data_IF_730286119762
#
_entry.id   IF_730286119762
#
_cell.length_a   1.000
_cell.length_b   1.000
_cell.length_c   1.000
_cell.angle_alpha   90.00
_cell.angle_beta   90.00
_cell.angle_gamma   90.00
#
_symmetry.space_group_name_H-M   'P 1'
#
loop_
_entity.id
_entity.type
_entity.pdbx_description
1 polymer ?
#
# COMPACT_ATOMS: atom_id res chain seq x y z
N UNK A 1 -19.80 -0.01 -16.36
CA UNK A 1 -20.89 0.48 -14.68
C UNK A 1 -19.91 2.13 -14.65
N UNK A 2 -19.44 2.34 -15.45
CA UNK A 2 -19.16 3.63 -15.77
C UNK A 2 -19.88 5.36 -15.84
N UNK A 3 -21.33 4.42 -16.18
CA UNK A 3 -22.29 5.23 -16.94
C UNK A 3 -23.28 5.20 -15.60
N UNK A 4 -23.31 4.56 -14.38
CA UNK A 4 -24.39 4.66 -13.27
C UNK A 4 -23.08 5.98 -12.33
N UNK A 5 -22.35 5.57 -12.14
CA UNK A 5 -20.88 6.73 -11.60
C UNK A 5 -21.40 7.98 -12.28
N UNK A 6 -21.02 8.06 -13.39
CA UNK A 6 -21.43 9.29 -14.07
C UNK A 6 -22.88 10.06 -13.84
N UNK A 7 -23.43 9.28 -13.74
CA UNK A 7 -25.26 9.97 -13.47
C UNK A 7 -25.33 9.75 -12.09
N UNK A 8 -24.72 9.38 -10.83
CA UNK A 8 -25.06 9.58 -9.41
C UNK A 8 -23.76 10.91 -9.01
N UNK A 9 -22.69 11.41 -9.51
CA UNK A 9 -21.85 12.26 -9.59
C UNK A 9 -22.74 13.65 -9.93
N UNK A 10 -23.44 13.49 -11.69
CA UNK A 10 -23.61 14.88 -11.71
C UNK A 10 -25.36 15.05 -11.15
N UNK A 11 -25.97 13.90 -10.57
CA UNK A 11 -27.07 14.27 -9.49
C UNK A 11 -26.91 15.02 -8.46
N UNK A 12 -25.49 14.46 -7.87
CA UNK A 12 -25.25 14.91 -6.70
C UNK A 12 -24.57 16.95 -6.62
N UNK A 13 -23.71 17.01 -8.15
CA UNK A 13 -23.17 17.99 -8.47
C UNK A 13 -24.38 19.02 -8.69
N UNK A 14 -25.77 18.38 -9.81
CA UNK A 14 -26.78 19.50 -9.19
C UNK A 14 -27.58 19.81 -8.00
N UNK A 15 -27.70 18.72 -7.42
CA UNK A 15 -27.98 18.90 -5.90
C UNK A 15 -27.27 19.82 -5.10
N UNK A 16 -25.83 20.27 -5.51
CA UNK A 16 -24.69 21.12 -4.51
C UNK A 16 -24.89 22.32 -5.11
N UNK A 17 -25.16 22.72 -6.63
CA UNK A 17 -25.57 23.73 -7.41
C UNK A 17 -26.84 24.19 -6.78
N UNK A 18 -27.27 23.80 -6.55
CA UNK A 18 -28.48 24.05 -6.56
C UNK A 18 -29.10 25.00 -5.14
N UNK A 19 -28.44 24.09 -3.82
CA UNK A 19 -27.92 24.15 -2.58
C UNK A 19 -27.00 25.41 -2.19
N UNK A 20 -26.41 25.50 -3.08
CA UNK A 20 -25.54 26.99 -3.03
C UNK A 20 -26.00 27.91 -3.77
N UNK A 21 -26.83 28.13 -4.60
CA UNK A 21 -28.04 28.77 -5.47
C UNK A 21 -28.68 29.57 -3.96
N UNK A 22 -29.43 28.60 -3.45
CA UNK A 22 -30.48 28.76 -2.61
C UNK A 22 -29.56 29.46 -1.18
N UNK A 23 -28.22 29.06 -0.87
CA UNK A 23 -27.65 29.66 -0.19
C UNK A 23 -27.21 31.18 -0.48
N UNK A 24 -27.39 31.56 -1.95
CA UNK A 24 -26.34 32.84 -1.73
C UNK A 24 -27.95 33.50 -2.26
N UNK A 25 -28.96 33.66 -2.38
CA UNK A 25 -29.94 34.16 -2.29
C UNK A 25 -30.61 34.34 -1.15
N UNK A 26 -29.79 33.44 0.18
CA UNK A 26 -30.46 33.54 1.42
C UNK A 26 -30.56 34.75 2.40
N UNK A 27 -29.71 36.31 2.14
CA UNK A 27 -29.95 37.45 2.05
C UNK A 27 -31.13 38.16 1.60
N UNK A 28 -31.56 38.06 0.95
CA UNK A 28 -33.16 38.53 -0.15
C UNK A 28 -34.45 37.72 0.88
N UNK A 29 -34.12 36.59 1.04
CA UNK A 29 -35.36 35.53 0.57
C UNK A 29 -35.59 34.78 2.45
N UNK A 30 -34.10 35.17 3.18
CA UNK A 30 -34.29 34.75 4.67
C UNK A 30 -35.25 33.16 4.70
N UNK A 31 -34.52 32.14 3.77
CA UNK A 31 -35.29 31.02 3.64
C UNK A 31 -34.16 29.80 4.68
N UNK A 32 -32.99 30.02 4.79
CA UNK A 32 -32.36 28.98 5.61
C UNK A 32 -32.02 29.49 6.97
N UNK A 33 -31.69 31.23 7.29
CA UNK A 33 -31.68 31.69 8.24
C UNK A 33 -31.96 33.16 7.83
N UNK A 34 -31.67 34.28 9.30
CA UNK A 34 -31.96 35.27 9.38
C UNK A 34 -31.68 36.09 10.74
N UNK A 35 -31.34 37.11 10.99
CA UNK A 35 -31.23 37.98 12.27
C UNK A 35 -32.33 38.90 12.35
N UNK A 36 -32.98 38.74 13.94
CA UNK A 36 -33.91 39.45 14.16
C UNK A 36 -33.70 41.06 14.64
N UNK A 37 -32.69 40.91 15.06
CA UNK A 37 -32.02 42.45 15.46
C UNK A 37 -31.07 43.29 14.80
N UNK A 38 -31.32 44.50 15.08
CA UNK A 38 -29.96 45.43 13.84
C UNK A 38 -28.53 45.13 14.33
N UNK A 39 -28.22 44.87 15.56
CA UNK A 39 -27.05 44.33 15.47
C UNK A 39 -26.62 43.05 15.09
N UNK A 40 -27.31 42.44 13.89
CA UNK A 40 -27.02 40.68 14.04
C UNK A 40 -26.64 39.99 14.74
N UNK A 41 -27.18 39.73 15.96
CA UNK A 41 -26.57 39.19 17.08
C UNK A 41 -27.58 38.33 17.23
N UNK A 42 -28.93 38.23 17.06
CA UNK A 42 -30.13 36.93 17.49
C UNK A 42 -29.93 36.42 16.42
N UNK A 43 -29.58 35.18 15.71
CA UNK A 43 -29.68 34.11 14.58
C UNK A 43 -31.02 33.59 14.96
N UNK A 44 -31.54 33.62 14.05
CA UNK A 44 -32.27 32.48 13.44
C UNK A 44 -32.70 31.68 12.56
N UNK A 45 -33.71 30.64 12.62
CA UNK A 45 -33.33 29.68 11.70
C UNK A 45 -34.35 29.72 10.62
N UNK A 46 -34.52 29.82 9.16
CA UNK A 46 -35.70 29.98 8.52
C UNK A 46 -36.48 28.64 7.97
N UNK A 47 -37.56 29.06 7.44
CA UNK A 47 -38.41 27.99 6.99
C UNK A 47 -37.58 26.92 6.71
N UNK A 48 -36.66 27.11 5.59
CA UNK A 48 -36.00 25.85 4.75
C UNK A 48 -34.60 25.34 5.61
N UNK A 49 -34.50 25.76 6.64
CA UNK A 49 -33.43 25.43 7.14
C UNK A 49 -33.48 23.71 7.53
N UNK A 50 -34.19 23.40 7.72
CA UNK A 50 -34.62 21.77 7.66
C UNK A 50 -34.44 20.89 6.58
N UNK A 51 -34.49 21.84 5.50
CA UNK A 51 -34.00 20.99 4.04
C UNK A 51 -32.65 20.76 3.49
N UNK A 52 -31.63 21.53 4.65
CA UNK A 52 -30.19 21.22 4.55
C UNK A 52 -29.98 19.55 4.82
N UNK A 53 -31.01 19.32 6.19
CA UNK A 53 -30.94 18.02 6.87
C UNK A 53 -30.99 16.72 5.76
N UNK A 54 -32.29 17.17 5.33
CA UNK A 54 -32.72 16.56 4.18
C UNK A 54 -31.88 16.06 2.72
N UNK A 55 -31.36 17.03 1.98
CA UNK A 55 -30.22 17.37 1.45
C UNK A 55 -29.07 15.99 1.78
N UNK A 56 -28.22 16.24 3.29
CA UNK A 56 -27.55 15.84 3.47
C UNK A 56 -27.84 14.03 3.87
N UNK A 57 -28.91 13.46 4.19
CA UNK A 57 -29.23 12.69 4.36
C UNK A 57 -29.62 11.27 2.69
N UNK A 58 -29.87 12.73 1.90
CA UNK A 58 -29.85 11.74 0.68
C UNK A 58 -28.34 11.59 0.36
N UNK A 59 -27.24 12.64 0.05
CA UNK A 59 -26.31 12.26 -0.01
C UNK A 59 -25.30 11.38 0.73
N UNK A 60 -25.54 10.92 2.25
CA UNK A 60 -25.49 9.79 2.67
C UNK A 60 -25.97 8.53 2.14
N UNK A 61 -27.10 8.48 1.77
CA UNK A 61 -27.19 7.49 1.49
C UNK A 61 -26.80 6.63 0.01
N UNK A 62 -26.93 7.83 -1.02
CA UNK A 62 -25.72 7.94 -2.04
C UNK A 62 -24.92 7.94 -2.16
N UNK A 63 -23.91 7.64 -1.06
CA UNK A 63 -22.89 7.44 -0.63
C UNK A 63 -22.61 5.98 -0.22
N UNK A 64 -23.61 5.36 0.64
CA UNK A 64 -23.98 4.37 1.21
C UNK A 64 -23.89 3.09 -0.47
N UNK A 65 -25.09 3.50 -0.89
CA UNK A 65 -25.12 3.04 -2.56
C UNK A 65 -24.16 2.40 -3.48
N UNK A 66 -23.57 3.72 -3.64
CA UNK A 66 -22.61 3.96 -4.04
C UNK A 66 -21.04 2.77 -3.69
N UNK A 67 -20.89 2.59 -2.40
CA UNK A 67 -19.96 1.85 -1.63
C UNK A 67 -20.55 0.31 -1.61
N UNK A 68 -21.45 -0.15 -1.08
CA UNK A 68 -22.37 -1.63 -1.58
C UNK A 68 -22.32 -2.16 -3.15
N UNK A 69 -22.40 -0.93 -4.03
CA UNK A 69 -22.03 -1.36 -5.41
C UNK A 69 -20.85 -2.11 -5.65
N UNK A 70 -19.74 -1.34 -5.50
CA UNK A 70 -18.04 -1.11 -5.53
C UNK A 70 -17.40 -1.36 -4.47
N UNK A 71 -18.06 -2.48 -3.49
CA UNK A 71 -17.42 -2.39 -1.69
C UNK A 71 -16.08 -3.61 -2.23
N UNK A 72 -15.74 -4.38 -3.61
CA UNK A 72 -14.75 -5.38 -4.19
C UNK A 72 -13.42 -4.08 -4.02
N UNK A 73 -13.63 -2.99 -4.89
CA UNK A 73 -12.57 -2.26 -5.54
C UNK A 73 -12.47 -0.80 -4.33
N UNK A 74 -13.43 -0.71 -3.81
CA UNK A 74 -13.38 0.67 -1.94
C UNK A 74 -11.81 -0.38 -1.59
N UNK A 75 -10.71 0.47 -1.36
CA UNK A 75 -9.52 0.45 -0.45
C UNK A 75 -10.05 0.19 1.26
N UNK A 76 -8.96 -0.71 1.94
CA UNK A 76 -9.22 -0.64 3.19
C UNK A 76 -9.74 0.49 4.10
N UNK A 77 -8.38 1.57 4.09
CA UNK A 77 -8.88 2.46 4.59
C UNK A 77 -10.25 3.36 3.67
N UNK A 78 -10.33 3.63 2.95
CA UNK A 78 -11.58 4.59 2.33
C UNK A 78 -12.93 3.57 3.35
N UNK A 79 -12.66 1.87 3.58
CA UNK A 79 -13.95 1.10 3.98
C UNK A 79 -14.55 1.76 5.69
N UNK A 80 -13.10 1.64 6.11
CA UNK A 80 -13.44 2.35 7.30
C UNK A 80 -14.01 3.84 7.65
N UNK A 81 -13.19 4.48 6.89
CA UNK A 81 -14.07 6.07 6.37
C UNK A 81 -15.74 6.25 6.65
N UNK A 82 -15.96 5.22 5.15
CA UNK A 82 -17.18 5.26 5.07
C UNK A 82 -18.53 4.39 6.12
N UNK A 83 -17.81 3.66 7.06
CA UNK A 83 -18.37 2.87 7.91
C UNK A 83 -18.52 3.68 9.56
N UNK A 84 -17.30 5.18 9.73
CA UNK A 84 -17.50 5.93 10.83
C UNK A 84 -18.34 6.99 10.45
N UNK A 85 -17.92 8.10 9.30
CA UNK A 85 -18.03 8.94 9.01
C UNK A 85 -19.54 9.49 9.06
N UNK A 86 -20.75 8.05 8.28
CA UNK A 86 -22.16 8.46 8.05
C UNK A 86 -22.68 8.69 8.83
N UNK A 87 -22.45 7.64 10.33
CA UNK A 87 -23.55 7.62 11.08
C UNK A 87 -22.81 8.63 12.09
N UNK A 88 -21.31 8.97 12.19
CA UNK A 88 -20.96 10.26 13.36
C UNK A 88 -22.00 11.71 12.44
N UNK A 89 -21.91 11.75 11.47
CA UNK A 89 -22.84 13.14 10.88
C UNK A 89 -24.01 13.15 11.25
N UNK A 90 -24.79 12.00 10.74
CA UNK A 90 -25.81 11.88 11.35
C UNK A 90 -26.41 12.06 12.98
N UNK A 91 -25.41 11.74 13.58
CA UNK A 91 -25.34 11.71 15.44
C UNK A 91 -25.20 13.51 15.17
N UNK A 92 -24.67 13.90 15.19
CA UNK A 92 -23.93 15.40 15.25
C UNK A 92 -25.30 16.30 14.45
N UNK A 93 -25.81 16.00 13.31
CA UNK A 93 -26.93 16.66 12.59
C UNK A 93 -28.22 16.74 13.81
N UNK A 94 -28.81 14.80 14.12
CA UNK A 94 -29.60 15.23 15.12
C UNK A 94 -29.36 15.62 16.52
N UNK A 95 -28.25 16.22 16.96
CA UNK A 95 -27.61 16.22 17.89
C UNK A 95 -28.16 18.09 17.79
N UNK A 96 -27.77 18.65 16.43
CA UNK A 96 -27.99 19.88 16.14
C UNK A 96 -29.78 20.12 16.00
N UNK A 97 -30.30 19.37 15.73
CA UNK A 97 -31.60 19.99 15.15
C UNK A 97 -32.52 19.12 16.67
N UNK A 98 -32.06 19.12 17.95
CA UNK A 98 -32.63 18.76 19.44
C UNK A 98 -31.83 19.72 19.86
N UNK A 99 -30.89 20.62 19.86
CA UNK A 99 -30.38 21.70 20.48
C UNK A 99 -30.48 22.87 19.57
N UNK A 100 -31.33 23.72 19.48
CA UNK A 100 -31.18 24.87 18.71
C UNK A 100 -30.59 25.71 18.49
N UNK A 101 -29.56 25.68 19.64
CA UNK A 101 -28.81 27.37 20.34
C UNK A 101 -27.10 26.77 19.88
N UNK A 102 -27.21 25.56 19.46
CA UNK A 102 -25.63 24.73 18.92
C UNK A 102 -25.41 25.27 17.42
N UNK A 103 -24.41 25.91 17.07
CA UNK A 103 -23.97 25.63 15.93
C UNK A 103 -22.61 24.31 15.54
N UNK A 104 -23.56 23.24 15.34
CA UNK A 104 -22.08 22.12 15.34
C UNK A 104 -22.26 22.15 14.21
N UNK A 105 -22.46 23.08 13.14
CA UNK A 105 -22.39 22.72 11.62
C UNK A 105 -20.71 22.60 11.51
N UNK A 106 -20.17 23.68 11.33
CA UNK A 106 -18.58 24.01 11.24
C UNK A 106 -17.83 22.88 12.14
N UNK A 107 -17.87 22.17 13.21
CA UNK A 107 -17.27 21.17 14.04
C UNK A 107 -17.43 19.80 12.86
N UNK A 108 -18.90 19.88 12.80
CA UNK A 108 -19.17 18.22 12.13
C UNK A 108 -17.91 18.09 10.81
N UNK A 109 -17.81 19.48 9.56
CA UNK A 109 -17.75 19.84 8.54
C UNK A 109 -15.91 19.51 9.13
N UNK A 110 -15.65 20.12 9.99
CA UNK A 110 -13.69 20.08 10.36
C UNK A 110 -13.65 18.78 10.76
N UNK A 111 -14.26 17.82 11.59
CA UNK A 111 -14.25 16.58 11.55
C UNK A 111 -14.20 15.53 10.32
N UNK A 112 -15.24 15.50 9.60
CA UNK A 112 -15.64 14.56 8.39
C UNK A 112 -14.01 15.33 7.11
N UNK A 113 -13.62 16.60 7.14
CA UNK A 113 -12.71 16.95 6.80
C UNK A 113 -10.95 16.70 7.34
N UNK A 114 -10.81 16.36 8.40
CA UNK A 114 -10.17 15.77 9.24
C UNK A 114 -9.76 14.03 8.85
N UNK A 115 -11.18 13.36 8.85
CA UNK A 115 -11.25 11.78 8.94
C UNK A 115 -11.14 11.49 7.17
N UNK A 116 -11.44 12.96 6.40
CA UNK A 116 -10.96 12.37 5.20
C UNK A 116 -8.97 12.66 5.25
N UNK A 117 -8.96 13.76 5.80
CA UNK A 117 -7.09 13.69 5.60
C UNK A 117 -6.75 12.97 6.26
N UNK A 118 -6.76 12.32 6.92
CA UNK A 118 -6.03 11.18 7.31
C UNK A 118 -6.17 9.93 6.89
N UNK A 119 -7.84 9.27 6.33
CA UNK A 119 -7.82 8.63 5.17
C UNK A 119 -6.89 8.67 4.10
N UNK A 120 -6.76 9.50 3.56
CA UNK A 120 -5.89 10.08 2.14
C UNK A 120 -4.22 9.61 2.41
N UNK A 121 -3.90 10.42 3.71
CA UNK A 121 -2.42 9.86 4.40
C UNK A 121 -1.99 9.28 4.41
N UNK A 122 -3.26 8.18 5.05
CA UNK A 122 -2.73 6.68 5.26
C UNK A 122 -2.65 5.90 3.89
N UNK A 123 -3.44 5.61 3.10
CA UNK A 123 -3.69 5.75 1.47
C UNK A 123 -2.18 5.77 1.10
N UNK A 124 -0.94 7.04 1.08
CA UNK A 124 -0.20 7.31 0.66
C UNK A 124 0.96 6.44 1.43
N UNK A 125 0.41 6.47 2.62
CA UNK A 125 1.71 5.63 3.55
C UNK A 125 2.07 4.08 3.38
N UNK A 126 0.74 3.89 1.91
CA UNK A 126 0.78 2.17 1.55
C UNK A 126 1.39 2.18 0.39
N UNK A 127 1.88 3.28 -0.04
CA UNK A 127 2.59 3.22 -1.51
C UNK A 127 3.71 3.53 -1.53
N UNK A 128 4.90 2.83 -2.34
CA UNK A 128 5.99 3.61 -2.80
C UNK A 128 6.20 5.02 -3.22
N UNK A 129 6.15 6.41 -3.44
CA UNK A 129 6.28 7.50 -3.75
C UNK A 129 6.81 7.81 -5.29
N UNK A 130 7.76 6.95 -5.47
CA UNK A 130 8.42 6.93 -6.69
C UNK A 130 7.54 5.84 -7.76
N UNK A 131 7.21 4.77 -7.28
CA UNK A 131 6.59 3.54 -8.29
C UNK A 131 5.19 3.20 -8.27
N UNK A 132 5.04 4.34 -7.23
CA UNK A 132 3.19 4.18 -6.62
C UNK A 132 3.05 2.38 -6.45
N UNK A 133 3.64 1.67 -6.63
CA UNK A 133 3.54 0.09 -5.69
C UNK A 133 3.10 0.11 -4.54
N UNK A 134 2.64 -0.84 -3.95
CA UNK A 134 2.78 -1.18 -2.46
C UNK A 134 3.60 -1.57 -2.37
N UNK A 135 3.58 -1.05 -0.76
CA UNK A 135 5.63 -1.04 -0.40
C UNK A 135 5.72 -1.84 0.46
N UNK A 136 6.76 -2.02 1.05
CA UNK A 136 6.95 -3.51 2.05
C UNK A 136 6.04 -3.37 3.22
N UNK A 137 5.69 -2.23 3.71
CA UNK A 137 5.19 -2.32 4.77
C UNK A 137 3.38 -3.31 4.66
N UNK A 138 2.89 -2.68 3.74
CA UNK A 138 1.62 -3.01 2.28
C UNK A 138 1.89 -4.87 2.23
N UNK A 139 3.07 -5.11 1.98
CA UNK A 139 3.42 -6.76 1.73
C UNK A 139 3.20 -7.70 3.07
N UNK A 140 3.82 -6.82 4.31
CA UNK A 140 4.06 -7.54 5.02
C UNK A 140 2.27 -7.91 5.37
N UNK A 141 1.40 -6.30 5.48
CA UNK A 141 -0.07 -6.87 5.78
C UNK A 141 -0.98 -7.15 5.03
N UNK A 142 -0.53 -7.69 3.69
CA UNK A 142 -1.27 -8.75 2.68
C UNK A 142 -0.62 -9.88 2.90
N UNK A 143 0.59 -10.25 3.11
CA UNK A 143 0.87 -11.82 3.48
C UNK A 143 0.05 -12.03 5.09
N UNK A 144 0.31 -11.15 5.66
CA UNK A 144 -0.56 -11.67 6.86
C UNK A 144 -2.29 -11.83 6.97
N UNK A 145 -2.99 -11.26 5.74
CA UNK A 145 -4.15 -11.21 5.86
C UNK A 145 -4.39 -12.70 4.78
N UNK A 146 -3.31 -13.20 3.95
CA UNK A 146 -3.61 -14.62 3.27
C UNK A 146 -3.14 -15.68 4.14
N UNK A 147 -2.82 -15.53 5.67
CA UNK A 147 -2.86 -16.75 6.21
C UNK A 147 -3.90 -17.95 6.67
N UNK A 148 -5.23 -16.72 6.92
CA UNK A 148 -6.70 -17.09 6.81
C UNK A 148 -7.68 -17.52 5.70
N UNK A 149 -6.68 -18.05 4.81
CA UNK A 149 -6.90 -18.66 3.40
C UNK A 149 -6.44 -19.67 3.04
N UNK A 150 -5.15 -20.35 4.17
CA UNK A 150 -4.37 -21.66 3.82
C UNK A 150 -4.05 -21.72 2.24
N UNK A 151 -3.87 -20.32 1.66
CA UNK A 151 -3.59 -20.29 0.29
C UNK A 151 -1.97 -20.42 -0.16
N UNK A 152 -1.56 -21.53 -0.83
CA UNK A 152 -0.55 -21.72 -1.26
C UNK A 152 -0.06 -19.97 -2.20
N UNK A 153 1.13 -19.53 -1.93
CA UNK A 153 1.44 -18.38 -2.39
C UNK A 153 2.83 -19.01 -3.30
N UNK A 154 3.48 -17.91 -4.13
CA UNK A 154 4.29 -17.96 -5.18
C UNK A 154 4.76 -16.55 -4.93
N UNK A 155 6.10 -16.58 -4.12
CA UNK A 155 6.77 -15.09 -4.01
C UNK A 155 8.27 -15.28 -4.79
N UNK A 156 8.26 -14.17 -5.14
CA UNK A 156 9.55 -13.55 -5.83
C UNK A 156 10.08 -12.52 -5.86
N UNK A 157 11.08 -12.25 -5.28
CA UNK A 157 12.13 -11.39 -4.86
C UNK A 157 13.30 -11.02 -5.88
N UNK A 158 12.96 -9.78 -6.06
CA UNK A 158 14.13 -9.06 -7.27
C UNK A 158 15.01 -7.65 -6.77
N UNK A 159 15.71 -8.12 -6.93
CA UNK A 159 17.21 -7.18 -6.96
C UNK A 159 17.91 -6.75 -7.70
N UNK A 160 17.83 -5.47 -8.60
CA UNK A 160 18.38 -4.57 -9.28
C UNK A 160 19.88 -4.68 -8.91
N UNK A 161 20.82 -5.37 -9.32
CA UNK A 161 22.50 -4.55 -9.00
C UNK A 161 22.78 -3.86 -9.36
N UNK A 162 22.87 -3.47 -10.46
CA UNK A 162 23.70 -2.37 -11.38
C UNK A 162 23.25 -0.78 -10.93
N UNK A 163 22.07 -0.79 -10.14
CA UNK A 163 21.23 0.81 -9.95
C UNK A 163 22.52 1.58 -9.47
N UNK A 164 23.46 1.70 -8.64
CA UNK A 164 24.80 2.48 -8.23
C UNK A 164 25.10 2.83 -9.45
N UNK A 165 26.10 2.03 -10.59
CA UNK A 165 26.25 2.22 -11.62
C UNK A 165 25.54 2.83 -12.60
N UNK A 166 24.47 3.02 -12.80
CA UNK A 166 23.60 3.68 -13.34
C UNK A 166 23.05 4.92 -13.12
N UNK A 167 23.34 5.17 -11.61
CA UNK A 167 23.56 6.58 -11.00
C UNK A 167 24.48 7.17 -10.97
N UNK A 168 25.45 6.54 -10.89
CA UNK A 168 26.77 7.13 -11.11
C UNK A 168 26.92 7.36 -12.27
N UNK A 169 26.68 6.71 -13.42
CA UNK A 169 27.06 7.28 -14.80
C UNK A 169 26.08 8.01 -15.60
N UNK A 170 24.53 7.92 -15.28
CA UNK A 170 23.43 8.38 -16.02
C UNK A 170 22.94 9.89 -15.14
N UNK A 171 22.91 9.89 -13.64
CA UNK A 171 22.64 10.55 -12.91
C UNK A 171 21.58 9.76 -12.18
N UNK A 172 20.99 10.58 -11.11
CA UNK A 172 19.77 9.51 -10.02
C UNK A 172 18.04 9.82 -10.57
N UNK A 173 18.18 10.97 -11.13
CA UNK A 173 16.76 11.34 -11.91
C UNK A 173 17.09 10.16 -13.19
N UNK A 174 17.86 9.40 -13.90
CA UNK A 174 17.89 8.19 -14.79
C UNK A 174 17.68 7.32 -14.54
N UNK A 175 18.18 7.05 -13.16
CA UNK A 175 17.86 5.81 -11.96
C UNK A 175 16.33 5.67 -11.70
N UNK A 176 15.95 6.70 -11.49
CA UNK A 176 14.47 7.09 -10.86
C UNK A 176 13.40 6.57 -11.98
N UNK A 177 13.75 6.95 -13.12
CA UNK A 177 12.97 6.52 -14.66
C UNK A 177 13.16 5.25 -14.72
N UNK A 178 14.25 4.31 -14.61
CA UNK A 178 14.50 3.39 -14.57
C UNK A 178 13.61 2.09 -14.10
N UNK A 179 13.82 2.49 -12.23
CA UNK A 179 13.27 1.88 -11.43
C UNK A 179 11.09 2.36 -11.67
N UNK A 180 10.86 3.27 -12.41
CA UNK A 180 9.87 3.47 -12.81
C UNK A 180 8.79 2.58 -13.87
N UNK A 181 9.85 2.56 -14.77
CA UNK A 181 9.71 1.29 -15.91
C UNK A 181 9.62 -0.12 -15.39
N UNK A 182 10.52 -0.22 -14.86
CA UNK A 182 10.73 -1.60 -13.95
C UNK A 182 9.07 -2.02 -13.29
N UNK A 183 8.92 -0.97 -12.38
CA UNK A 183 7.47 -1.01 -11.81
C UNK A 183 6.35 -1.58 -12.54
N UNK A 184 6.23 -0.08 -13.76
CA UNK A 184 5.22 -0.40 -14.51
C UNK A 184 5.12 -1.51 -15.60
N UNK A 185 6.13 -2.09 -15.50
CA UNK A 185 6.64 -3.61 -16.24
C UNK A 185 5.96 -4.78 -15.68
N UNK A 186 6.97 -5.16 -13.99
CA UNK A 186 6.19 -5.43 -12.95
C UNK A 186 4.73 -5.63 -12.88
N UNK A 187 4.09 -4.25 -12.50
CA UNK A 187 2.59 -4.10 -12.51
C UNK A 187 1.91 -5.33 -13.33
N UNK A 188 2.65 -5.30 -14.75
CA UNK A 188 1.34 -5.79 -15.60
C UNK A 188 1.85 -6.77 -16.36
N UNK A 189 3.24 -7.51 -16.72
CA UNK A 189 3.65 -9.15 -16.55
C UNK A 189 2.95 -10.19 -16.42
N UNK A 190 2.04 -9.93 -14.97
CA UNK A 190 1.91 -11.55 -14.49
C UNK A 190 0.53 -11.28 -14.04
N UNK A 191 -0.74 -11.21 -14.64
CA UNK A 191 -2.00 -11.14 -14.20
C UNK A 191 -2.30 -11.51 -12.73
N UNK A 192 -1.94 -12.49 -12.34
CA UNK A 192 -2.15 -13.04 -10.99
C UNK A 192 -1.34 -12.95 -10.00
N UNK A 193 -0.15 -11.73 -10.43
CA UNK A 193 0.66 -11.01 -9.32
C UNK A 193 0.62 -9.87 -9.27
N UNK A 194 1.04 -9.56 -7.46
CA UNK A 194 0.64 -8.07 -7.27
C UNK A 194 2.27 -7.58 -7.01
N UNK A 195 2.57 -6.39 -7.49
CA UNK A 195 4.04 -6.39 -7.59
C UNK A 195 4.13 -4.90 -6.46
N UNK A 196 5.26 -5.52 -5.46
CA UNK A 196 5.50 -4.24 -4.17
C UNK A 196 6.78 -3.80 -4.65
N UNK A 197 7.08 -2.60 -3.89
CA UNK A 197 8.25 -1.59 -3.96
C UNK A 197 8.79 -2.30 -2.33
N UNK A 198 9.66 -3.48 -2.79
CA UNK A 198 10.50 -3.79 -1.16
C UNK A 198 11.32 -3.04 -0.51
N UNK A 199 12.30 -2.55 -1.23
CA UNK A 199 14.06 -1.39 -0.83
C UNK A 199 14.06 -0.49 -2.12
N UNK A 200 15.30 -0.19 -2.02
CA UNK A 200 15.67 0.70 -2.58
C UNK A 200 15.63 0.75 -3.97
N UNK A 201 16.36 -0.97 -4.38
CA UNK A 201 16.78 -1.36 -5.55
C UNK A 201 15.96 -2.95 -5.49
N UNK A 202 15.04 -3.26 -4.72
CA UNK A 202 14.33 -4.40 -4.81
C UNK A 202 13.13 -4.25 -4.49
N UNK A 203 11.97 -5.27 -5.59
CA UNK A 203 10.76 -5.71 -5.65
C UNK A 203 10.59 -6.74 -5.34
N UNK A 204 9.13 -6.83 -4.91
CA UNK A 204 8.25 -8.15 -4.60
C UNK A 204 7.05 -8.33 -5.09
N UNK A 205 7.33 -9.43 -6.17
CA UNK A 205 6.29 -9.88 -6.56
C UNK A 205 5.57 -11.12 -6.10
N UNK A 206 4.21 -10.91 -5.41
CA UNK A 206 3.05 -12.02 -4.34
C UNK A 206 2.45 -12.48 -5.40
N UNK A 207 2.02 -13.77 -5.54
CA UNK A 207 0.84 -14.47 -6.53
C UNK A 207 0.77 -15.61 -6.07
N UNK A 208 -0.49 -16.33 -6.86
CA UNK A 208 -0.96 -17.74 -6.50
C UNK A 208 -0.52 -18.81 -7.99
N UNK A 209 -0.22 -19.35 -7.65
CA UNK A 209 0.13 -20.37 -8.86
C UNK A 209 -0.54 -21.97 -8.28
N UNK A 210 -1.40 -22.22 -9.28
CA UNK A 210 -1.36 -23.88 -9.21
C UNK A 210 -0.67 -25.12 -9.27
N UNK A 211 0.07 -24.72 -10.22
CA UNK A 211 1.47 -25.28 -10.92
C UNK A 211 2.62 -24.95 -10.95
N UNK A 212 3.97 -25.92 -10.56
CA UNK A 212 5.29 -25.50 -10.08
C UNK A 212 5.95 -24.92 -11.93
N UNK A 213 5.65 -25.83 -13.07
CA UNK A 213 5.85 -25.44 -14.07
C UNK A 213 5.43 -23.92 -14.55
N UNK A 214 4.53 -23.57 -14.08
CA UNK A 214 3.52 -22.23 -14.87
C UNK A 214 5.14 -21.20 -13.62
N UNK A 215 4.82 -21.53 -12.42
CA UNK A 215 6.36 -20.66 -11.95
C UNK A 215 7.64 -20.09 -12.79
N UNK A 216 8.15 -21.52 -12.73
CA UNK A 216 9.26 -21.35 -13.81
C UNK A 216 9.60 -20.71 -15.31
N UNK A 217 8.05 -20.62 -15.69
CA UNK A 217 7.79 -20.24 -17.09
C UNK A 217 7.85 -18.89 -16.97
N UNK A 218 7.21 -18.32 -15.49
CA UNK A 218 7.38 -16.82 -15.51
C UNK A 218 8.40 -16.04 -14.94
N UNK A 219 9.31 -16.90 -14.49
CA UNK A 219 10.78 -16.46 -13.95
C UNK A 219 11.76 -16.53 -15.30
N UNK A 220 11.47 -17.54 -16.22
CA UNK A 220 12.11 -17.10 -17.93
C UNK A 220 11.73 -15.96 -18.46
N UNK A 221 10.22 -15.72 -18.28
CA UNK A 221 9.37 -14.36 -18.82
C UNK A 221 10.41 -13.14 -18.53
N UNK A 222 10.17 -12.66 -16.72
CA UNK A 222 10.88 -12.36 -16.41
C UNK A 222 12.09 -11.75 -16.62
N UNK A 223 13.28 -12.80 -16.64
CA UNK A 223 14.96 -13.16 -17.08
C UNK A 223 15.27 -12.44 -18.60
N UNK A 224 14.82 -12.88 -19.60
CA UNK A 224 14.36 -12.73 -20.83
C UNK A 224 14.26 -11.09 -20.98
N UNK A 225 13.21 -10.27 -19.74
CA UNK A 225 13.17 -9.04 -20.27
C UNK A 225 13.93 -8.05 -20.05
N UNK A 226 14.67 -8.75 -18.33
CA UNK A 226 15.97 -8.03 -17.83
C UNK A 226 17.15 -8.43 -18.80
N UNK A 227 17.38 -9.15 -20.02
CA UNK A 227 18.12 -9.24 -20.90
C UNK A 227 18.19 -8.32 -21.68
N UNK A 228 17.39 -7.65 -22.38
CA UNK A 228 16.93 -6.55 -22.95
C UNK A 228 17.41 -4.88 -22.32
N UNK A 229 17.67 -4.13 -23.35
CA UNK A 229 17.80 -2.77 -22.58
C UNK A 229 16.65 -2.12 -22.53
N UNK A 230 16.67 -1.40 -21.73
CA UNK A 230 15.57 -0.02 -20.67
C UNK A 230 15.46 1.28 -21.77
N UNK A 231 14.24 1.75 -22.40
CA UNK A 231 14.43 3.03 -23.05
C UNK A 231 14.24 4.33 -21.51
N UNK A 232 14.66 3.99 -20.43
CA UNK A 232 14.79 5.14 -19.65
C UNK A 232 15.75 5.75 -19.68
N UNK A 233 16.52 5.73 -20.11
CA UNK A 233 18.13 6.30 -20.26
C UNK A 233 18.06 5.82 -22.00
N UNK A 234 20.26 6.57 -22.46
CA UNK A 234 20.33 6.32 -23.53
C UNK A 234 20.02 4.58 -23.76
N UNK A 235 20.17 4.45 -25.05
CA UNK A 235 20.37 3.07 -26.01
C UNK A 235 21.24 2.78 -25.31
N UNK A 236 20.55 1.13 -25.00
CA UNK A 236 21.54 0.10 -24.44
C UNK A 236 22.22 0.24 -22.94
N UNK A 237 20.78 0.58 -22.03
CA UNK A 237 21.20 0.77 -20.78
C UNK A 237 20.68 -1.00 -20.07
N UNK A 238 21.56 -1.92 -19.45
CA UNK A 238 21.06 -2.95 -19.02
C UNK A 238 21.01 -2.48 -17.77
N UNK A 239 20.02 -3.91 -17.17
CA UNK A 239 19.94 -3.62 -15.89
C UNK A 239 19.72 -5.12 -15.58
N UNK A 240 20.75 -5.70 -14.98
CA UNK A 240 20.37 -6.67 -14.34
C UNK A 240 19.78 -7.22 -12.99
N UNK A 241 19.56 -8.42 -13.26
CA UNK A 241 18.30 -8.75 -12.12
C UNK A 241 18.66 -10.04 -11.37
N UNK A 242 19.13 -10.23 -9.65
CA UNK A 242 19.09 -11.40 -8.77
C UNK A 242 17.70 -11.30 -8.52
N UNK A 243 17.02 -12.78 -8.58
CA UNK A 243 15.86 -13.09 -8.35
C UNK A 243 15.72 -14.32 -7.58
N UNK A 244 15.07 -13.97 -6.24
CA UNK A 244 14.92 -15.73 -5.20
C UNK A 244 13.92 -15.39 -5.37
N UNK A 245 12.85 -17.21 -5.33
CA UNK A 245 11.66 -17.81 -5.40
C UNK A 245 11.53 -18.45 -4.33
N UNK A 246 10.07 -19.20 -3.98
CA UNK A 246 9.68 -19.54 -2.95
C UNK A 246 8.02 -20.13 -3.40
N UNK A 247 7.98 -21.31 -2.73
CA UNK A 247 6.45 -21.61 -2.55
C UNK A 247 6.24 -21.34 -1.24
N UNK A 248 5.25 -21.08 -0.42
CA UNK A 248 4.97 -21.08 0.92
C UNK A 248 3.03 -20.91 1.24
N UNK A 249 2.97 -22.04 2.35
CA UNK A 249 1.86 -21.23 2.44
C UNK A 249 1.91 -20.61 4.08
N UNK A 250 1.39 -19.21 3.55
CA UNK A 250 2.22 -18.67 5.40
C UNK A 250 1.13 -19.04 6.76
N UNK A 251 1.68 -19.03 7.39
CA UNK A 251 1.34 -19.05 8.99
C UNK A 251 0.74 -17.57 9.95
N UNK A 252 0.35 -17.82 10.34
CA UNK A 252 0.29 -16.54 11.36
C UNK A 252 1.58 -16.03 12.22
N UNK A 253 1.66 -14.95 12.11
CA UNK A 253 3.18 -14.37 12.67
C UNK A 253 4.70 -14.99 12.15
N UNK A 254 4.45 -15.17 11.09
CA UNK A 254 5.81 -15.86 10.06
C UNK A 254 5.95 -14.91 8.91
N UNK A 255 5.82 -13.95 9.04
CA UNK A 255 5.81 -12.69 7.96
C UNK A 255 7.24 -12.74 7.58
N UNK A 256 8.01 -12.03 9.18
CA UNK A 256 9.30 -12.17 9.07
C UNK A 256 10.77 -13.09 8.41
N UNK A 257 9.74 -14.80 8.79
CA UNK A 257 10.57 -15.82 8.63
C UNK A 257 10.01 -15.73 7.04
N UNK A 258 9.43 -15.67 6.21
CA UNK A 258 9.25 -15.58 5.21
C UNK A 258 10.10 -14.72 3.95
N UNK A 259 10.59 -13.38 4.97
CA UNK A 259 10.85 -12.72 4.26
C UNK A 259 12.37 -12.61 4.44
N UNK A 260 12.60 -13.31 5.63
CA UNK A 260 14.79 -13.71 5.95
C UNK A 260 14.93 -14.80 5.11
N UNK A 261 13.70 -15.86 5.03
CA UNK A 261 14.21 -16.62 4.15
C UNK A 261 14.69 -16.36 2.05
N UNK A 262 12.97 -15.49 1.78
CA UNK A 262 13.56 -15.01 0.35
C UNK A 262 14.74 -14.14 0.28
N UNK A 263 15.07 -13.41 1.48
CA UNK A 263 16.60 -12.75 1.69
C UNK A 263 17.65 -13.61 1.55
N UNK A 264 17.33 -14.60 2.34
CA UNK A 264 18.93 -15.87 2.31
C UNK A 264 18.98 -16.38 1.08
N UNK A 265 17.74 -16.53 0.74
CA UNK A 265 18.03 -16.85 -1.32
C UNK A 265 18.54 -16.36 -2.13
N UNK A 266 18.01 -15.10 -2.02
CA UNK A 266 18.51 -14.52 -2.72
C UNK A 266 20.52 -14.28 -2.54
N UNK A 267 20.65 -13.57 -1.38
CA UNK A 267 22.35 -13.64 -0.95
C UNK A 267 22.98 -14.92 -1.04
N UNK A 268 22.34 -16.41 -2.00
CA UNK A 268 23.04 -17.21 -2.09
C UNK A 268 24.06 -16.91 -3.68
N UNK A 269 23.22 -16.10 -4.51
CA UNK A 269 23.62 -16.35 -5.70
C UNK A 269 24.55 -15.06 -5.56
N UNK A 270 25.29 -14.51 -4.76
CA UNK A 270 26.49 -13.35 -4.73
C UNK A 270 26.85 -12.44 -5.68
N UNK A 271 27.85 -12.64 -6.21
CA UNK A 271 28.09 -11.31 -6.84
C UNK A 271 28.46 -11.67 -8.30
N UNK A 272 27.44 -12.57 -8.67
CA UNK A 272 27.61 -13.06 -9.92
C UNK A 272 27.21 -11.96 -10.70
N UNK A 273 27.93 -12.02 -11.98
CA UNK A 273 27.69 -11.04 -13.13
C UNK A 273 25.95 -11.57 -13.90
N UNK A 274 25.65 -10.71 -14.63
CA UNK A 274 24.21 -10.92 -15.17
C UNK A 274 22.98 -11.26 -14.66
N UNK A 275 21.82 -11.66 -14.74
CA UNK A 275 20.65 -11.98 -14.52
C UNK A 275 20.91 -13.67 -14.27
N UNK A 276 20.40 -14.13 -12.73
CA UNK A 276 20.40 -15.24 -12.20
C UNK A 276 19.22 -15.12 -11.15
N UNK A 277 18.59 -16.69 -10.99
CA UNK A 277 18.04 -16.83 -10.23
C UNK A 277 18.01 -17.85 -9.51
N UNK A 278 17.36 -18.08 -8.22
CA UNK A 278 17.48 -19.43 -6.76
C UNK A 278 15.74 -19.72 -6.43
N UNK A 279 15.92 -20.76 -6.35
CA UNK A 279 14.84 -21.47 -6.12
C UNK A 279 15.03 -21.58 -4.84
N UNK A 280 14.36 -21.53 -3.43
CA UNK A 280 14.26 -22.39 -2.26
C UNK A 280 13.60 -23.14 -1.81
N UNK A 281 14.42 -24.41 -2.02
CA UNK A 281 14.29 -25.42 -2.05
C UNK A 281 14.67 -26.26 -0.57
N UNK A 282 14.20 -27.49 -0.29
CA UNK A 282 14.23 -28.32 0.94
C UNK A 282 16.63 -28.64 1.47
N UNK A 283 17.12 -28.01 0.31
CA UNK A 283 18.40 -28.03 0.51
C UNK A 283 18.60 -26.56 0.98
N UNK A 284 18.15 -25.27 0.41
CA UNK A 284 18.31 -24.09 1.16
C UNK A 284 17.62 -23.88 2.55
N UNK A 285 16.64 -24.73 2.49
CA UNK A 285 15.92 -24.82 4.04
C UNK A 285 16.57 -25.12 5.00
N UNK A 286 17.39 -26.17 4.96
CA UNK A 286 17.95 -26.94 5.86
C UNK A 286 19.35 -26.07 5.83
N UNK A 287 20.20 -25.68 5.31
CA UNK A 287 21.14 -24.41 5.57
C UNK A 287 20.82 -23.34 6.20
N UNK A 288 19.40 -22.88 6.15
CA UNK A 288 19.00 -21.50 6.66
C UNK A 288 18.66 -21.53 7.86
N UNK A 289 18.20 -23.09 7.99
CA UNK A 289 17.63 -23.57 9.80
C UNK A 289 19.15 -23.56 10.21
N UNK A 290 20.07 -24.19 10.14
CA UNK A 290 21.45 -24.85 10.38
C UNK A 290 21.90 -23.22 10.60
N UNK A 291 21.98 -21.94 9.65
CA UNK A 291 22.79 -21.42 9.98
C UNK A 291 21.63 -20.22 11.39
N UNK A 292 20.34 -20.12 11.00
CA UNK A 292 19.87 -19.64 12.56
C UNK A 292 19.92 -20.50 13.80
N UNK A 293 19.99 -21.64 13.50
CA UNK A 293 20.57 -22.09 14.87
C UNK A 293 21.59 -21.58 15.45
N UNK A 294 22.84 -21.76 14.40
CA UNK A 294 24.18 -21.74 14.86
C UNK A 294 23.96 -19.87 15.39
N UNK A 295 23.32 -19.43 14.82
CA UNK A 295 23.37 -17.83 15.09
C UNK A 295 23.02 -17.39 16.55
N UNK A 296 21.67 -18.01 16.59
CA UNK A 296 21.00 -18.10 18.11
C UNK A 296 22.08 -18.74 18.98
N UNK A 297 23.01 -19.88 18.82
CA UNK A 297 24.02 -20.34 20.17
C UNK A 297 24.51 -19.62 19.99
N UNK A 298 25.23 -18.75 19.19
CA UNK A 298 26.40 -17.92 19.26
C UNK A 298 25.77 -16.66 20.21
N UNK A 299 24.47 -16.14 19.68
CA UNK A 299 24.31 -15.24 20.63
C UNK A 299 23.43 -15.85 22.43
N UNK A 300 23.13 -16.80 22.25
CA UNK A 300 23.16 -17.70 23.87
C UNK A 300 24.41 -17.50 24.45
N UNK A 301 25.66 -17.75 23.49
CA UNK A 301 26.91 -17.88 24.17
C UNK A 301 27.09 -16.56 25.17
N UNK A 302 26.95 -15.57 23.75
CA UNK A 302 27.34 -13.80 23.77
C UNK A 302 26.40 -13.34 25.26
N UNK A 303 25.46 -13.86 25.49
CA UNK A 303 24.32 -13.44 26.67
C UNK A 303 24.68 -14.04 28.10
N UNK A 304 25.07 -15.29 28.27
CA UNK A 304 25.97 -15.92 28.76
C UNK A 304 27.44 -16.21 29.33
N UNK A 305 28.48 -15.31 28.92
CA UNK A 305 29.33 -14.80 28.97
C UNK A 305 30.36 -16.62 28.64
N UNK A 306 29.61 -17.59 28.00
CA UNK A 306 30.13 -18.97 27.83
C UNK A 306 31.17 -19.18 26.44
N UNK A 307 31.49 -18.21 26.42
CA UNK A 307 32.83 -18.82 25.28
C UNK A 307 34.35 -18.51 26.39
N UNK A 308 34.96 -20.10 25.49
CA UNK A 308 35.73 -20.14 25.89
C UNK A 308 37.19 -19.86 24.80
N UNK A 309 38.57 -19.73 24.98
CA UNK A 309 39.23 -18.93 24.41
C UNK A 309 40.40 -20.48 24.44
N UNK A 310 40.56 -21.07 23.51
CA UNK A 310 41.15 -21.70 22.92
C UNK A 310 42.89 -21.02 22.31
N UNK A 311 43.68 -21.72 22.31
CA UNK A 311 45.04 -21.39 21.80
C UNK A 311 45.31 -22.43 20.59
N UNK A 312 45.51 -22.93 19.86
CA UNK A 312 46.27 -23.42 18.59
C UNK A 312 48.23 -22.64 18.51
N UNK A 313 48.69 -23.31 19.20
CA UNK A 313 50.27 -23.64 19.35
C UNK A 313 50.60 -23.58 17.64
N UNK A 314 51.62 -22.40 17.09
CA UNK A 314 52.02 -22.51 16.15
C UNK A 314 53.46 -22.88 16.24
N UNK A 315 53.99 -24.30 15.44
CA UNK A 315 55.07 -24.76 15.63
C UNK A 315 55.97 -24.17 14.35
N UNK A 316 57.46 -23.73 14.52
CA UNK A 316 57.84 -22.94 13.64
C UNK A 316 59.12 -25.00 12.98
N UNK A 317 58.63 -25.19 12.06
CA UNK A 317 59.45 -25.87 11.36
C UNK A 317 60.78 -25.39 10.72
N UNK A 318 61.88 -25.95 11.47
CA UNK A 318 63.21 -25.53 10.77
C UNK A 318 63.22 -26.88 10.40
N UNK A 319 63.65 -25.92 8.52
CA UNK A 319 64.17 -27.02 7.70
C UNK A 319 65.83 -27.21 7.82
#
# INVERSE_FOLDING_TARGET
DKHCYTIATRIVLLFCIVLELMLLTNPWTDWFFYFENAQNTLYMRGPFNKLAYLFLLVEICMICACYYRNRTVVSRAMRKLIRVAPPMVLALASMQLMFEDTLLSGTMESLVNLLFYISFQNNRVGLDSLTELPNRNTFIQELAAKTKKETRLHLILLHLTEMENINQKYGTYQGDTLLYQVSRYLDQILPHYQAFRFGNTRFLLMGTVQKEDAAHAYMDEILKRFQKPWDAVEKDCYCPVHCAHMFTVPVPNDENRIIDQLEYTLSQIGDKPFSHTVFFDDALQRQYERRTYVLNQIQHALDTESFQLYFQPIYHCRK
#
